data_IF_119094426800
#
_entry.id   IF_119094426800
#
_cell.length_a   1.000
_cell.length_b   1.000
_cell.length_c   1.000
_cell.angle_alpha   90.00
_cell.angle_beta   90.00
_cell.angle_gamma   90.00
#
_symmetry.space_group_name_H-M   'P 1'
#
loop_
_entity.id
_entity.type
_entity.pdbx_description
1 polymer ?
#
# COMPACT_ATOMS: atom_id res chain seq x y z
N UNK A 1 29.02 14.64 6.98
CA UNK A 1 28.07 14.50 6.51
C UNK A 1 26.92 13.90 6.60
N UNK A 2 25.90 13.95 7.77
CA UNK A 2 24.78 13.14 7.97
C UNK A 2 24.05 12.85 6.55
N UNK A 3 23.99 11.64 6.58
CA UNK A 3 22.47 11.90 5.03
C UNK A 3 20.86 12.27 6.23
N UNK A 4 20.02 11.33 5.09
CA UNK A 4 18.46 11.80 5.84
C UNK A 4 17.93 10.74 6.15
N UNK A 5 17.07 10.60 7.46
CA UNK A 5 16.14 9.72 7.77
C UNK A 5 15.15 9.25 7.16
N UNK A 6 15.07 7.94 6.65
CA UNK A 6 14.00 7.31 6.14
C UNK A 6 12.95 6.88 6.53
N UNK A 7 11.81 7.42 5.92
CA UNK A 7 10.20 6.59 6.73
C UNK A 7 9.50 5.95 6.18
N UNK A 8 8.96 5.20 6.57
CA UNK A 8 8.03 4.50 5.58
C UNK A 8 6.39 4.14 5.98
N UNK A 9 5.32 4.14 5.64
CA UNK A 9 4.10 4.14 6.73
C UNK A 9 3.45 2.62 5.59
N UNK A 10 2.76 2.22 6.43
CA UNK A 10 2.16 0.59 6.17
C UNK A 10 0.60 1.10 7.00
N UNK A 11 0.03 0.39 6.06
CA UNK A 11 -1.79 0.25 6.68
C UNK A 11 -1.76 -1.17 7.61
N UNK A 12 -3.13 -1.46 7.87
CA UNK A 12 -3.65 -1.89 8.36
C UNK A 12 -3.19 -4.08 8.02
N UNK A 13 -2.59 -3.75 7.21
CA UNK A 13 -2.19 -5.34 6.27
C UNK A 13 -1.14 -5.51 6.66
N UNK A 14 -0.10 -4.44 6.88
CA UNK A 14 1.24 -4.34 6.63
C UNK A 14 1.95 -4.04 5.49
N UNK A 15 1.10 -3.82 4.59
CA UNK A 15 1.57 -3.14 3.44
C UNK A 15 2.38 -1.44 3.56
N UNK A 16 3.24 -1.69 2.56
CA UNK A 16 4.08 -0.29 2.70
C UNK A 16 3.30 0.56 2.01
N UNK A 17 2.77 1.30 2.29
CA UNK A 17 2.04 2.09 1.15
C UNK A 17 2.04 3.69 0.71
N UNK A 18 3.32 4.37 1.41
CA UNK A 18 4.44 5.34 0.82
C UNK A 18 5.76 5.66 1.63
N UNK A 19 6.79 6.08 1.30
CA UNK A 19 8.23 6.18 1.73
C UNK A 19 9.05 7.84 1.35
N UNK A 20 8.90 8.07 2.62
CA UNK A 20 10.03 9.54 2.33
C UNK A 20 10.92 10.03 2.98
N UNK A 21 11.87 10.74 2.93
CA UNK A 21 13.23 10.99 3.64
C UNK A 21 12.80 12.78 4.83
N UNK A 22 12.71 12.56 6.53
CA UNK A 22 12.67 13.35 7.04
C UNK A 22 12.57 14.46 6.32
N UNK A 23 13.26 15.54 5.85
CA UNK A 23 13.18 16.71 4.79
C UNK A 23 11.76 16.75 4.41
N UNK A 24 11.73 15.39 3.85
CA UNK A 24 10.47 15.91 3.33
C UNK A 24 8.49 16.13 3.92
N UNK A 25 8.84 16.01 5.38
CA UNK A 25 7.89 16.24 6.08
C UNK A 25 8.33 16.87 7.21
N UNK A 26 7.87 18.15 7.39
CA UNK A 26 7.72 19.04 9.18
C UNK A 26 7.24 17.90 10.28
N UNK A 27 6.23 17.49 10.11
CA UNK A 27 5.69 16.12 10.63
C UNK A 27 5.49 14.99 11.31
N UNK A 28 6.08 14.23 12.08
CA UNK A 28 6.02 12.45 11.63
C UNK A 28 4.53 12.02 12.35
N UNK A 29 3.80 11.44 11.76
CA UNK A 29 2.70 10.61 11.97
C UNK A 29 3.72 9.71 12.99
N UNK A 30 2.56 9.01 14.11
CA UNK A 30 3.04 7.88 15.18
C UNK A 30 2.91 6.95 14.60
N UNK A 31 2.66 6.24 13.42
CA UNK A 31 2.15 5.03 12.71
C UNK A 31 3.99 5.01 11.60
N UNK A 32 4.47 6.01 11.72
CA UNK A 32 5.87 5.96 10.66
C UNK A 32 7.01 5.02 11.13
N UNK A 33 7.50 4.17 10.45
CA UNK A 33 8.56 3.35 10.41
C UNK A 33 9.64 3.49 9.87
N UNK A 34 11.03 3.75 10.96
CA UNK A 34 12.44 4.56 10.65
C UNK A 34 12.86 3.34 9.64
N UNK A 35 13.49 3.57 8.66
CA UNK A 35 14.32 2.50 7.65
C UNK A 35 15.20 2.67 7.76
N UNK A 36 15.86 4.05 7.70
CA UNK A 36 17.18 4.13 7.69
C UNK A 36 17.60 5.58 8.39
N UNK A 37 18.78 5.51 8.96
CA UNK A 37 18.80 6.82 9.69
C UNK A 37 20.03 7.60 8.81
N UNK A 38 20.94 7.06 7.82
CA UNK A 38 21.75 7.60 7.35
C UNK A 38 21.35 7.16 5.40
N UNK A 39 20.64 7.62 5.05
CA UNK A 39 19.46 7.49 3.49
C UNK A 39 20.11 8.55 2.70
N UNK A 40 19.87 8.13 1.40
CA UNK A 40 19.65 9.65 0.60
C UNK A 40 18.96 10.58 0.67
N UNK A 41 18.82 11.83 0.20
CA UNK A 41 18.06 12.56 0.27
C UNK A 41 16.34 12.22 -0.37
N UNK A 42 16.38 11.72 -1.55
CA UNK A 42 15.30 11.17 -2.06
C UNK A 42 15.29 9.92 -1.65
N UNK A 43 13.75 9.34 -1.38
CA UNK A 43 13.69 7.51 -0.73
C UNK A 43 13.64 6.82 -2.16
N UNK A 44 13.22 6.76 -2.62
CA UNK A 44 12.92 6.32 -4.19
C UNK A 44 14.50 5.81 -4.58
N UNK A 45 15.76 6.66 -3.77
CA UNK A 45 17.00 6.51 -4.09
C UNK A 45 17.59 5.67 -3.22
N UNK A 46 17.05 5.26 -2.00
CA UNK A 46 17.30 3.83 -0.97
C UNK A 46 16.50 2.64 -1.48
N UNK A 47 14.92 2.99 -2.13
CA UNK A 47 14.40 1.95 -2.70
C UNK A 47 14.13 2.29 -4.04
N UNK A 48 14.98 1.82 -4.98
CA UNK A 48 14.96 1.69 -6.68
C UNK A 48 13.40 0.97 -6.97
N UNK A 49 12.62 0.40 -6.70
CA UNK A 49 11.63 -0.53 -7.30
C UNK A 49 10.57 0.78 -6.63
N UNK A 50 9.71 0.54 -7.47
CA UNK A 50 8.18 1.32 -6.78
C UNK A 50 7.62 0.74 -6.61
N UNK A 51 6.97 1.44 -5.75
CA UNK A 51 5.89 0.54 -4.47
C UNK A 51 4.96 -0.41 -5.14
N UNK A 52 4.50 0.23 -5.82
CA UNK A 52 3.50 -0.45 -6.66
C UNK A 52 3.68 -1.07 -8.00
N UNK A 53 2.69 -1.60 -8.00
CA UNK A 53 2.78 -3.04 -9.45
C UNK A 53 2.09 -2.39 -10.55
N UNK A 54 2.24 -2.71 -11.78
CA UNK A 54 1.30 -2.18 -13.02
C UNK A 54 -0.15 -1.85 -12.87
N UNK A 55 -1.12 -2.62 -12.31
CA UNK A 55 -2.10 -2.87 -11.63
C UNK A 55 -2.28 -2.01 -10.60
N UNK A 56 -1.34 -0.36 -10.02
CA UNK A 56 -2.15 -0.24 -8.82
C UNK A 56 -1.67 -0.92 -7.52
N UNK A 57 -1.20 -1.90 -7.42
CA UNK A 57 -1.34 -2.23 -5.93
C UNK A 57 0.44 -2.47 -5.40
N UNK A 58 0.03 -2.28 -3.90
CA UNK A 58 1.20 -2.48 -3.24
C UNK A 58 1.91 -3.54 -3.25
N UNK A 59 3.09 -3.64 -3.48
CA UNK A 59 3.95 -4.81 -3.56
C UNK A 59 4.66 -5.61 -2.61
N UNK A 60 5.08 -4.43 -1.79
CA UNK A 60 5.80 -4.93 -0.49
C UNK A 60 5.25 -4.88 0.49
N UNK A 61 5.42 -5.88 1.50
CA UNK A 61 5.03 -5.56 3.28
C UNK A 61 6.22 -4.94 4.05
N UNK A 62 6.02 -4.97 5.04
CA UNK A 62 7.01 -4.23 6.53
C UNK A 62 6.61 -5.50 7.58
N UNK A 63 7.38 -6.78 7.95
CA UNK A 63 7.68 -7.54 8.66
C UNK A 63 8.33 -8.10 9.05
N UNK A 64 8.50 -7.79 10.42
CA UNK A 64 9.89 -8.07 11.40
C UNK A 64 11.13 -7.24 11.22
N UNK A 65 10.55 -6.49 10.98
CA UNK A 65 11.78 -4.73 10.59
C UNK A 65 12.46 -5.04 9.33
N UNK A 66 11.96 -5.55 8.19
CA UNK A 66 12.24 -5.94 7.05
C UNK A 66 11.10 -5.96 5.84
N UNK A 67 11.32 -5.38 4.56
CA UNK A 67 11.01 -5.02 3.20
C UNK A 67 10.96 -6.50 3.17
N UNK A 68 9.58 -6.97 2.70
CA UNK A 68 9.44 -8.30 1.68
C UNK A 68 8.59 -7.92 0.69
N UNK A 69 8.35 -8.80 -0.26
CA UNK A 69 7.93 -8.78 -1.37
C UNK A 69 6.44 -9.67 -1.58
N UNK A 70 5.44 -9.18 -2.02
CA UNK A 70 4.05 -9.40 -1.93
C UNK A 70 4.20 -10.45 -2.77
N UNK A 71 4.17 -12.34 -2.65
CA UNK A 71 3.46 -12.98 -3.53
C UNK A 71 2.18 -12.76 -4.73
N UNK A 72 2.46 -13.43 -5.60
CA UNK A 72 1.20 -13.32 -6.56
C UNK A 72 0.17 -13.76 -6.11
N UNK A 73 -0.20 -14.87 -5.41
CA UNK A 73 -1.60 -15.18 -4.58
C UNK A 73 -1.96 -14.02 -3.56
N UNK A 74 -1.38 -13.07 -3.16
CA UNK A 74 -1.73 -12.16 -2.16
C UNK A 74 -1.99 -11.04 -3.21
N UNK A 75 -1.48 -10.75 -3.89
CA UNK A 75 -1.79 -9.80 -5.20
C UNK A 75 -2.96 -10.21 -5.73
N UNK A 76 -3.09 -11.32 -6.15
CA UNK A 76 -4.46 -12.38 -6.94
C UNK A 76 -5.54 -12.13 -5.71
N UNK A 77 -5.19 -12.44 -5.04
CA UNK A 77 -6.96 -12.25 -3.70
C UNK A 77 -7.13 -10.96 -3.43
N UNK A 78 -6.30 -9.99 -3.39
CA UNK A 78 -6.31 -8.48 -3.18
C UNK A 78 -7.77 -8.47 -4.69
N UNK A 79 -7.13 -8.46 -5.79
CA UNK A 79 -7.65 -8.47 -7.27
C UNK A 79 -9.27 -9.17 -7.37
N UNK A 80 -9.05 -10.57 -6.63
CA UNK A 80 -10.61 -11.42 -6.81
C UNK A 80 -11.18 -10.70 -6.40
N UNK A 81 -11.06 -10.10 -4.74
CA UNK A 81 -12.08 -9.38 -4.04
C UNK A 81 -12.25 -7.89 -4.88
N UNK A 82 -11.87 -7.45 -5.06
CA UNK A 82 -12.12 -6.07 -6.24
C UNK A 82 -13.87 -6.54 -7.20
N UNK A 83 -12.96 -7.87 -7.88
CA UNK A 83 -13.96 -8.20 -8.95
C UNK A 83 -15.40 -8.58 -8.17
N UNK A 84 -15.23 -9.76 -6.88
CA UNK A 84 -16.19 -9.81 -6.41
C UNK A 84 -17.24 -9.35 -5.63
N UNK A 85 -16.80 -7.50 -5.42
CA UNK A 85 -17.16 -6.75 -4.85
C UNK A 85 -18.28 -5.62 -5.97
N UNK A 86 -17.68 -5.32 -7.16
CA UNK A 86 -18.49 -4.71 -8.62
C UNK A 86 -19.65 -5.57 -8.76
N UNK A 87 -19.71 -7.61 -9.17
CA UNK A 87 -20.86 -7.96 -9.02
C UNK A 87 -21.68 -8.27 -7.79
N UNK A 88 -21.58 -7.68 -6.37
CA UNK A 88 -22.62 -7.69 -5.73
C UNK A 88 -23.67 -7.00 -5.76
N UNK A 89 -23.07 -5.22 -6.14
CA UNK A 89 -23.40 -4.34 -6.19
C UNK A 89 -24.60 -4.20 -7.45
N UNK A 90 -24.20 -4.77 -8.32
CA UNK A 90 -25.12 -4.79 -10.01
C UNK A 90 -25.98 -5.88 -9.62
N UNK A 91 -25.91 -7.19 -8.93
CA UNK A 91 -26.73 -8.28 -8.14
C UNK A 91 -28.14 -7.45 -7.38
N UNK A 92 -27.97 -6.83 -6.61
CA UNK A 92 -28.59 -5.76 -5.66
C UNK A 92 -29.64 -5.01 -6.16
N UNK A 93 -28.91 -4.23 -6.85
CA UNK A 93 -29.60 -3.28 -8.05
C UNK A 93 -30.68 -3.74 -8.79
N UNK A 94 -30.40 -5.04 -9.55
CA UNK A 94 -31.52 -5.96 -10.25
C UNK A 94 -32.33 -6.73 -9.29
N UNK A 95 -32.14 -7.25 -8.19
CA UNK A 95 -33.02 -7.29 -6.97
C UNK A 95 -34.11 -6.68 -6.79
N UNK A 96 -33.94 -5.15 -6.61
CA UNK A 96 -34.64 -4.39 -5.85
C UNK A 96 -35.54 -3.70 -6.82
N UNK A 97 -35.08 -3.80 -7.71
CA UNK A 97 -36.02 -3.42 -9.45
C UNK A 97 -36.96 -4.23 -9.45
N UNK A 98 -36.90 -5.55 -9.67
CA UNK A 98 -37.66 -6.78 -9.74
C UNK A 98 -38.80 -7.14 -8.53
N UNK A 99 -38.57 -6.57 -7.23
CA UNK A 99 -39.27 -6.67 -6.33
C UNK A 99 -40.11 -5.10 -5.92
N UNK A 100 -39.84 -3.83 -7.14
CA UNK A 100 -40.50 -3.08 -7.48
C UNK A 100 -42.08 -3.13 -8.30
N UNK A 101 -41.93 -3.82 -9.31
CA UNK A 101 -42.56 -4.13 -10.27
C UNK A 101 -43.67 -5.46 -9.85
N UNK A 102 -43.54 -5.85 -8.82
CA UNK A 102 -44.69 -6.79 -8.53
C UNK A 102 -45.83 -6.36 -7.73
#
# INVERSE_FOLDING_TARGET
MGGYKLFIRIDDHQRIIDGYADWQTEKHADDEILVCEDGPRQFHLYWTEPLLNEHMQYRYKWINGQRIERTQEELEAEWAVISIRKNWKTFRIINKIKRLMT
#
